data_IF_446911724888
#
_entry.id   IF_446911724888
#
_cell.length_a   1.000
_cell.length_b   1.000
_cell.length_c   1.000
_cell.angle_alpha   90.00
_cell.angle_beta   90.00
_cell.angle_gamma   90.00
#
_symmetry.space_group_name_H-M   'P 1'
#
loop_
_entity.id
_entity.type
_entity.pdbx_description
1 polymer ?
#
# COMPACT_ATOMS: atom_id res chain seq x y z
N UNK A 1 -12.15 37.37 -9.12
CA UNK A 1 -11.99 35.94 -8.04
C UNK A 1 -11.09 35.67 -8.41
N UNK A 2 -9.79 34.91 -7.50
CA UNK A 2 -8.77 34.90 -7.70
C UNK A 2 -8.79 33.28 -7.64
N UNK A 3 -8.58 32.28 -9.17
CA UNK A 3 -9.48 30.85 -9.03
C UNK A 3 -7.98 30.47 -8.39
N UNK A 4 -8.51 29.54 -7.05
CA UNK A 4 -7.16 28.95 -6.39
C UNK A 4 -6.72 28.09 -7.54
N UNK A 5 -5.56 27.38 -6.88
CA UNK A 5 -4.52 26.52 -7.78
C UNK A 5 -5.13 25.08 -7.48
N UNK A 6 -5.83 24.39 -6.90
CA UNK A 6 -6.30 23.31 -6.29
C UNK A 6 -7.40 23.14 -7.03
N UNK A 7 -8.07 22.09 -7.80
CA UNK A 7 -9.11 21.59 -8.10
C UNK A 7 -10.04 21.09 -7.03
N UNK A 8 -11.61 21.75 -7.05
CA UNK A 8 -12.24 21.63 -6.15
C UNK A 8 -12.34 19.79 -5.76
N UNK A 9 -12.38 18.88 -7.00
CA UNK A 9 -12.20 17.48 -6.74
C UNK A 9 -11.12 16.72 -6.03
N UNK A 10 -10.04 17.65 -6.07
CA UNK A 10 -8.78 17.19 -5.04
C UNK A 10 -8.93 17.47 -3.82
N UNK A 11 -9.44 18.76 -3.64
CA UNK A 11 -10.25 19.28 -2.38
C UNK A 11 -11.11 18.44 -1.46
N UNK A 12 -12.04 17.86 -2.18
CA UNK A 12 -12.61 17.25 -1.53
C UNK A 12 -12.88 16.00 -1.15
N UNK A 13 -11.66 15.44 -2.55
CA UNK A 13 -10.86 14.04 -1.88
C UNK A 13 -10.00 14.16 -0.86
N UNK A 14 -9.01 15.16 -0.82
CA UNK A 14 -8.23 15.25 0.32
C UNK A 14 -9.43 15.30 1.91
N UNK A 15 -9.88 16.07 2.21
CA UNK A 15 -10.68 16.84 2.89
C UNK A 15 -11.54 15.42 3.43
N UNK A 16 -12.25 14.85 2.22
CA UNK A 16 -13.46 13.81 2.54
C UNK A 16 -12.31 12.55 3.37
N UNK A 17 -11.44 12.10 2.76
CA UNK A 17 -10.52 11.05 3.19
C UNK A 17 -9.98 11.53 4.57
N UNK A 18 -9.07 12.49 4.67
CA UNK A 18 -8.64 12.19 6.27
C UNK A 18 -9.59 13.26 7.27
N UNK A 19 -10.80 13.60 6.83
CA UNK A 19 -11.75 13.77 8.15
C UNK A 19 -12.53 12.36 8.11
N UNK A 20 -12.39 11.04 7.35
CA UNK A 20 -12.92 10.09 7.89
C UNK A 20 -11.97 9.12 8.55
N UNK A 21 -10.27 9.93 8.57
CA UNK A 21 -9.34 9.22 9.35
C UNK A 21 -8.32 8.21 8.30
N UNK A 22 -8.89 8.74 6.99
CA UNK A 22 -8.36 7.59 5.78
C UNK A 22 -7.13 8.24 4.95
N UNK A 23 -6.42 7.11 4.09
CA UNK A 23 -5.26 8.38 3.26
C UNK A 23 -6.21 8.76 2.06
N UNK A 24 -6.09 9.82 1.60
CA UNK A 24 -6.82 10.73 -0.13
C UNK A 24 -6.18 9.46 -0.76
N UNK A 25 -6.55 9.37 -1.93
CA UNK A 25 -6.45 8.55 -2.85
C UNK A 25 -5.86 9.56 -4.54
N UNK A 26 -6.73 10.84 -4.10
CA UNK A 26 -6.23 11.68 -5.26
C UNK A 26 -5.63 13.32 -4.32
N UNK A 27 -4.38 13.96 -5.03
CA UNK A 27 -4.32 15.12 -4.33
C UNK A 27 -3.05 15.00 -3.27
N UNK A 28 -2.57 13.73 -2.84
CA UNK A 28 -1.80 13.35 -2.09
C UNK A 28 -0.53 14.73 -2.16
N UNK A 29 -0.34 15.29 -3.32
CA UNK A 29 1.05 16.36 -3.38
C UNK A 29 0.85 17.60 -2.96
N UNK A 30 -0.50 17.76 -2.45
CA UNK A 30 -0.72 19.09 -1.91
C UNK A 30 -0.81 18.76 -0.20
N UNK A 31 -0.47 17.39 0.12
CA UNK A 31 -0.62 17.62 1.84
C UNK A 31 0.82 16.66 1.93
N UNK A 32 1.69 16.51 1.06
CA UNK A 32 2.73 15.57 1.48
C UNK A 32 3.95 16.98 2.54
N UNK A 33 4.15 16.38 3.66
CA UNK A 33 5.30 16.68 4.07
C UNK A 33 6.47 16.11 4.49
N UNK A 34 7.45 16.51 4.79
CA UNK A 34 8.49 16.10 5.08
C UNK A 34 9.27 14.54 3.87
N UNK A 35 10.00 14.00 4.74
CA UNK A 35 10.54 12.74 3.63
C UNK A 35 10.89 12.98 2.49
N UNK A 36 11.48 13.89 2.35
CA UNK A 36 11.80 13.88 0.87
C UNK A 36 13.03 13.44 0.24
N UNK A 37 13.74 12.77 1.31
CA UNK A 37 14.95 11.50 0.81
C UNK A 37 14.24 10.23 0.59
N UNK A 38 13.74 10.25 1.56
CA UNK A 38 12.74 8.68 1.15
C UNK A 38 11.76 8.18 0.01
N UNK A 39 11.82 9.78 -0.86
CA UNK A 39 10.77 10.14 -1.62
C UNK A 39 12.02 10.05 -2.96
N UNK A 40 12.58 10.62 -2.97
CA UNK A 40 13.68 10.60 -3.36
C UNK A 40 14.25 9.23 -3.94
N UNK A 41 14.79 8.55 -2.91
CA UNK A 41 15.08 6.96 -3.42
C UNK A 41 14.06 6.05 -3.49
N UNK A 42 12.51 6.13 -3.22
CA UNK A 42 11.37 5.17 -4.00
C UNK A 42 11.56 5.79 -5.10
N UNK A 43 11.96 6.93 -5.75
CA UNK A 43 11.98 7.65 -7.59
C UNK A 43 12.87 7.10 -7.93
N UNK A 44 14.54 6.72 -7.04
CA UNK A 44 15.76 6.26 -7.51
C UNK A 44 15.48 4.09 -7.99
N UNK A 45 14.41 3.87 -7.30
CA UNK A 45 14.45 2.28 -7.00
C UNK A 45 13.20 1.76 -8.35
N UNK A 46 12.18 2.69 -8.44
CA UNK A 46 11.20 3.02 -9.28
C UNK A 46 11.75 3.16 -10.91
N UNK A 47 12.92 4.05 -10.81
CA UNK A 47 13.57 4.27 -12.14
C UNK A 47 14.53 2.48 -12.57
N UNK A 48 15.27 2.28 -11.48
CA UNK A 48 15.97 1.30 -11.53
C UNK A 48 14.85 -0.09 -12.07
N UNK A 49 13.97 -0.56 -11.76
CA UNK A 49 13.05 -1.11 -12.17
C UNK A 49 12.06 -0.95 -13.42
N UNK A 50 12.03 0.59 -14.04
CA UNK A 50 11.80 0.81 -15.58
C UNK A 50 12.95 0.23 -16.20
N UNK A 51 14.37 -0.05 -16.15
CA UNK A 51 15.64 -0.21 -16.80
C UNK A 51 15.73 -1.52 -16.39
N UNK A 52 14.75 -2.66 -15.96
CA UNK A 52 15.05 -3.88 -16.02
C UNK A 52 15.37 -4.37 -14.53
N UNK A 53 15.72 -3.65 -13.83
CA UNK A 53 15.84 -3.92 -11.96
C UNK A 53 14.69 -4.55 -11.26
N UNK A 54 15.18 -4.72 -9.94
CA UNK A 54 14.38 -5.55 -9.49
C UNK A 54 14.25 -4.47 -8.00
N UNK A 55 13.48 -4.82 -6.86
CA UNK A 55 13.52 -3.56 -5.82
C UNK A 55 12.63 -4.31 -5.03
N UNK A 56 13.17 -4.50 -3.59
CA UNK A 56 12.48 -4.97 -2.30
C UNK A 56 12.77 -3.82 -0.96
N UNK A 57 11.53 -3.04 -0.83
CA UNK A 57 11.90 -2.07 0.52
C UNK A 57 10.74 -2.62 1.76
N UNK A 58 11.43 -2.14 2.98
CA UNK A 58 10.47 -2.15 4.08
C UNK A 58 10.22 -0.82 4.70
N UNK A 59 9.06 -0.44 4.77
CA UNK A 59 9.18 0.54 4.96
C UNK A 59 8.39 0.76 6.45
N UNK A 60 9.12 0.92 7.66
CA UNK A 60 8.87 0.86 9.03
C UNK A 60 9.29 2.16 9.54
N UNK A 61 7.34 1.78 10.61
CA UNK A 61 7.00 3.19 11.22
C UNK A 61 6.06 2.70 12.37
N UNK A 62 6.03 3.46 13.27
CA UNK A 62 5.05 3.12 14.57
C UNK A 62 3.75 3.67 13.87
N UNK A 63 2.55 3.19 14.55
CA UNK A 63 0.99 3.97 14.38
C UNK A 63 0.93 5.39 14.25
N UNK A 64 0.55 6.03 13.05
CA UNK A 64 0.55 7.51 12.85
C UNK A 64 1.37 7.81 12.06
N UNK A 65 2.68 7.47 12.21
CA UNK A 65 4.06 7.37 11.02
C UNK A 65 3.52 7.41 9.65
N UNK A 66 2.37 7.69 9.29
CA UNK A 66 2.06 7.97 7.64
C UNK A 66 2.94 6.82 6.84
N UNK A 67 3.21 5.62 6.90
CA UNK A 67 3.14 4.86 6.54
C UNK A 67 2.52 4.60 5.35
N UNK A 68 1.10 4.09 5.04
CA UNK A 68 0.33 3.98 4.38
C UNK A 68 0.12 5.37 3.48
N UNK A 69 0.10 6.56 3.83
CA UNK A 69 0.91 7.53 3.14
C UNK A 69 1.90 7.27 2.04
N UNK A 70 2.70 7.42 2.90
CA UNK A 70 4.36 7.39 2.14
C UNK A 70 3.68 6.25 0.94
N UNK A 71 3.66 5.00 1.19
CA UNK A 71 3.24 4.05 0.29
C UNK A 71 2.50 4.45 -1.00
N UNK A 72 1.34 5.20 -0.63
CA UNK A 72 0.29 5.58 -1.99
C UNK A 72 1.17 6.34 -2.82
N UNK A 73 2.04 7.29 -1.89
CA UNK A 73 2.87 8.31 -2.49
C UNK A 73 3.72 7.40 -3.78
N UNK A 74 4.61 6.80 -2.81
CA UNK A 74 5.13 6.09 -4.36
C UNK A 74 4.42 5.19 -5.04
N UNK A 75 3.56 4.51 -5.26
CA UNK A 75 2.61 4.20 -6.16
C UNK A 75 1.76 4.94 -7.16
N UNK A 76 1.57 6.32 -6.33
CA UNK A 76 1.40 7.28 -7.50
C UNK A 76 2.56 7.86 -8.04
N UNK A 77 3.75 7.86 -7.37
CA UNK A 77 5.10 7.91 -8.27
C UNK A 77 5.40 7.23 -9.24
N UNK A 78 5.38 5.79 -9.19
CA UNK A 78 5.32 4.71 -10.01
C UNK A 78 4.41 4.26 -11.30
N UNK A 79 2.98 4.86 -10.93
CA UNK A 79 1.75 5.66 -11.97
C UNK A 79 2.09 6.51 -12.52
N UNK A 80 2.70 7.12 -12.36
CA UNK A 80 3.21 8.55 -13.33
C UNK A 80 4.51 7.81 -14.30
N UNK A 81 5.19 6.96 -13.57
CA UNK A 81 6.46 6.27 -14.46
C UNK A 81 6.37 5.11 -15.15
N UNK A 82 4.68 5.23 -15.71
CA UNK A 82 4.57 4.06 -16.61
C UNK A 82 4.44 2.43 -16.08
N UNK A 83 4.19 2.95 -14.67
CA UNK A 83 4.33 1.47 -13.96
C UNK A 83 3.42 1.08 -13.82
N UNK A 84 2.85 -0.23 -13.88
CA UNK A 84 1.66 -0.45 -13.01
C UNK A 84 1.81 -0.98 -11.54
N UNK A 85 0.78 -1.11 -11.16
CA UNK A 85 1.21 -1.58 -9.60
C UNK A 85 -0.44 -1.82 -8.81
N UNK A 86 0.22 -2.81 -8.47
CA UNK A 86 -0.93 -3.95 -7.21
C UNK A 86 -1.01 -3.36 -5.56
N UNK A 87 -1.49 -3.16 -4.88
CA UNK A 87 -1.87 -2.77 -3.53
C UNK A 87 -2.72 -3.38 -2.37
N UNK A 88 -2.67 -4.14 -1.39
CA UNK A 88 -3.48 -4.97 -0.26
C UNK A 88 -2.76 -4.95 0.46
N UNK A 89 -3.34 -4.64 1.88
CA UNK A 89 -3.32 -4.14 3.08
C UNK A 89 -3.66 -5.90 3.85
N UNK A 90 -3.13 -6.56 4.49
CA UNK A 90 -2.90 -7.49 4.84
C UNK A 90 -3.61 -8.01 5.84
N UNK A 91 -4.99 -7.95 6.07
CA UNK A 91 -6.14 -8.67 6.57
C UNK A 91 -5.62 -9.90 7.89
N UNK A 92 -6.35 -10.24 8.79
CA UNK A 92 -6.29 -11.16 9.66
C UNK A 92 -6.36 -12.86 8.98
N UNK A 93 -7.18 -12.74 7.45
CA UNK A 93 -7.07 -13.87 7.06
C UNK A 93 -6.55 -13.87 5.27
N UNK A 94 -5.50 -12.95 5.49
CA UNK A 94 -4.48 -12.75 4.36
C UNK A 94 -3.14 -13.17 4.72
N UNK A 95 -2.21 -13.77 3.65
CA UNK A 95 -1.09 -14.22 4.36
C UNK A 95 0.16 -14.46 2.99
N UNK A 96 1.05 -14.49 2.80
CA UNK A 96 1.59 -15.01 1.62
C UNK A 96 2.28 -16.16 1.56
N UNK A 97 2.02 -16.88 2.52
CA UNK A 97 1.96 -18.31 2.85
C UNK A 97 0.84 -19.06 3.08
N UNK A 98 -0.29 -19.88 2.41
CA UNK A 98 -1.07 -20.90 3.33
C UNK A 98 -1.28 -21.86 2.79
N UNK A 99 -2.46 -22.98 2.96
CA UNK A 99 -2.66 -24.22 2.51
C UNK A 99 -4.13 -23.90 2.09
N UNK A 100 -5.24 -22.85 2.69
CA UNK A 100 -6.71 -22.78 2.68
C UNK A 100 -7.22 -22.07 1.74
N UNK A 101 -6.49 -21.87 1.28
CA UNK A 101 -7.07 -20.45 0.16
C UNK A 101 -6.33 -18.89 0.07
N UNK A 102 -5.81 -18.95 1.51
CA UNK A 102 -5.56 -17.31 2.23
C UNK A 102 -4.48 -16.52 1.15
N UNK A 103 -3.83 -17.72 0.63
CA UNK A 103 -2.69 -16.35 -0.08
C UNK A 103 -3.22 -16.18 -1.57
N UNK A 104 -3.99 -17.00 -1.96
CA UNK A 104 -4.81 -16.98 -3.24
C UNK A 104 -5.72 -16.38 -3.36
N UNK A 105 -6.58 -15.71 -1.86
CA UNK A 105 -7.38 -14.39 -1.69
C UNK A 105 -6.27 -13.41 -2.25
N UNK A 106 -5.05 -13.04 -1.06
CA UNK A 106 -4.48 -12.36 -1.21
C UNK A 106 -3.83 -11.85 -2.70
N UNK A 107 -3.86 -12.47 -3.71
CA UNK A 107 -3.33 -12.41 -4.74
C UNK A 107 -4.62 -12.27 -5.59
N UNK A 108 -6.06 -12.37 -5.72
CA UNK A 108 -6.94 -11.97 -6.02
C UNK A 108 -7.43 -9.99 -5.62
N UNK A 109 -6.73 -10.19 -4.15
CA UNK A 109 -6.81 -8.76 -4.07
C UNK A 109 -6.53 -7.94 -4.83
N UNK A 110 -4.88 -8.07 -4.84
CA UNK A 110 -3.67 -7.72 -5.48
C UNK A 110 -4.18 -7.14 -6.82
N UNK A 111 -5.18 -8.46 -7.66
CA UNK A 111 -5.34 -8.56 -9.21
C UNK A 111 -6.55 -7.49 -9.15
N UNK A 112 -7.14 -7.32 -8.41
CA UNK A 112 -8.44 -6.80 -8.47
C UNK A 112 -7.95 -5.19 -8.42
N UNK A 113 -6.93 -4.79 -7.84
CA UNK A 113 -6.39 -3.49 -7.10
C UNK A 113 -5.72 -3.42 -8.04
N UNK A 114 -5.02 -4.19 -9.46
CA UNK A 114 -4.45 -3.42 -10.81
C UNK A 114 -4.13 -2.25 -10.98
N UNK A 115 -3.54 -1.18 -11.18
CA UNK A 115 -3.95 0.02 -11.10
C UNK A 115 -3.07 0.45 -12.08
N UNK A 116 -2.94 1.18 -13.21
CA UNK A 116 -2.05 1.94 -14.45
C UNK A 116 -1.99 3.70 -13.99
N UNK A 117 -1.53 4.17 -15.04
CA UNK A 117 -1.73 5.95 -14.93
C UNK A 117 -3.37 6.08 -15.26
N UNK A 118 -4.30 5.43 -16.30
CA UNK A 118 -5.18 5.34 -16.94
C UNK A 118 -7.04 5.09 -16.05
N UNK A 119 -6.32 4.38 -15.16
CA UNK A 119 -7.10 3.60 -13.65
C UNK A 119 -6.47 3.35 -12.45
N UNK A 120 -5.85 4.75 -11.96
CA UNK A 120 -5.64 4.31 -10.57
C UNK A 120 -6.12 4.06 -9.34
N UNK A 121 -7.23 4.01 -9.50
CA UNK A 121 -7.87 3.36 -8.33
C UNK A 121 -8.31 1.81 -8.32
N UNK A 122 -7.86 1.00 -9.64
CA UNK A 122 -7.90 -0.06 -9.33
C UNK A 122 -8.60 -0.77 -10.92
N UNK A 123 -8.63 -1.89 -10.71
CA UNK A 123 -9.29 -2.55 -11.99
C UNK A 123 -8.72 -2.58 -13.43
N UNK A 124 -7.56 -2.55 -13.57
CA UNK A 124 -6.75 -2.25 -14.66
C UNK A 124 -6.40 -3.29 -15.61
N UNK A 125 -6.39 -4.82 -14.95
CA UNK A 125 -6.63 -5.95 -15.54
C UNK A 125 -6.53 -6.05 -17.43
N UNK A 126 -7.73 -5.72 -17.41
CA UNK A 126 -8.90 -5.89 -18.91
C UNK A 126 -7.70 -4.86 -19.96
N UNK A 127 -7.75 -3.68 -18.88
CA UNK A 127 -7.19 -2.73 -20.23
C UNK A 127 -5.38 -3.44 -20.37
N UNK A 128 -4.77 -3.89 -19.58
CA UNK A 128 -3.33 -4.65 -19.53
C UNK A 128 -3.49 -5.31 -20.86
N UNK A 129 -4.35 -6.23 -20.66
CA UNK A 129 -4.73 -8.10 -21.74
C UNK A 129 -4.85 -6.99 -23.21
N UNK A 130 -5.88 -5.94 -23.24
CA UNK A 130 -6.52 -5.37 -24.49
C UNK A 130 -5.35 -4.51 -25.05
N UNK A 131 -4.34 -3.97 -23.93
CA UNK A 131 -3.39 -3.22 -24.78
C UNK A 131 -2.26 -4.22 -24.94
N UNK A 132 -2.00 -5.39 -24.50
CA UNK A 132 -0.60 -6.26 -25.00
C UNK A 132 -1.06 -6.69 -26.52
N UNK A 133 -2.95 -6.83 -26.65
CA UNK A 133 -3.46 -7.26 -27.71
C UNK A 133 -3.22 -6.18 -28.71
N UNK A 134 -3.67 -4.94 -28.05
CA UNK A 134 -3.22 -4.05 -29.53
C UNK A 134 -1.78 -3.96 -29.83
N UNK A 135 -0.71 -3.99 -29.04
CA UNK A 135 0.77 -4.02 -29.01
C UNK A 135 0.51 -5.45 -29.99
N UNK A 136 0.14 -6.21 -30.05
CA UNK A 136 0.78 -7.72 -31.07
C UNK A 136 -0.10 -7.00 -32.49
N UNK A 137 -1.42 -6.58 -32.39
CA UNK A 137 -1.70 -6.24 -33.75
C UNK A 137 -1.11 -5.47 -34.34
N UNK A 138 -0.21 -3.90 -33.67
CA UNK A 138 0.31 -3.48 -34.23
C UNK A 138 1.54 -3.94 -34.56
N UNK A 139 1.82 -4.92 -34.22
CA UNK A 139 3.41 -6.19 -34.76
C UNK A 139 3.32 -6.87 -36.28
N UNK A 140 1.40 -7.32 -35.81
CA UNK A 140 1.32 -8.19 -36.83
C UNK A 140 1.47 -7.41 -38.26
N UNK A 141 1.52 -7.98 -39.08
CA UNK A 141 1.21 -7.37 -40.56
C UNK A 141 -0.04 -7.42 -41.07
N UNK A 142 -0.63 -8.24 -40.69
CA UNK A 142 -2.25 -8.50 -40.78
C UNK A 142 -3.20 -9.34 -39.60
N UNK A 143 -4.20 -8.79 -40.27
CA UNK A 143 -5.18 -9.98 -38.67
C UNK A 143 -4.48 -11.03 -38.64
N UNK A 144 -4.71 -11.66 -39.52
CA UNK A 144 -4.86 -13.15 -39.66
C UNK A 144 -3.05 -13.80 -38.99
N UNK A 145 -2.42 -12.96 -39.09
CA UNK A 145 -1.23 -12.71 -38.25
C UNK A 145 -1.17 -12.52 -36.62
N UNK A 146 -2.22 -12.08 -36.00
CA UNK A 146 -2.25 -11.48 -34.59
C UNK A 146 -2.13 -12.98 -33.56
N UNK A 147 -2.96 -13.88 -33.82
CA UNK A 147 -2.40 -15.04 -33.24
C UNK A 147 -1.57 -15.58 -32.87
N UNK A 148 -0.52 -15.51 -33.66
CA UNK A 148 0.80 -15.97 -34.25
C UNK A 148 1.80 -14.93 -33.94
N UNK A 149 1.38 -13.86 -33.44
CA UNK A 149 2.39 -12.76 -33.08
C UNK A 149 2.41 -13.15 -31.34
N UNK A 150 0.95 -12.99 -30.80
CA UNK A 150 0.47 -13.22 -29.24
C UNK A 150 1.24 -14.36 -29.00
N UNK A 151 0.88 -15.34 -29.45
CA UNK A 151 1.74 -16.53 -29.27
C UNK A 151 3.62 -16.46 -29.13
N UNK A 152 3.97 -15.79 -30.03
CA UNK A 152 5.28 -15.58 -30.23
C UNK A 152 5.64 -14.64 -29.08
N UNK A 153 4.83 -13.75 -28.62
CA UNK A 153 5.43 -12.69 -27.39
C UNK A 153 5.18 -13.38 -26.36
N UNK A 154 4.38 -14.26 -26.13
CA UNK A 154 3.77 -14.94 -24.61
C UNK A 154 5.18 -16.14 -24.61
N UNK A 155 6.09 -16.81 -25.65
CA UNK A 155 6.22 -17.85 -25.40
C UNK A 155 7.73 -17.28 -24.21
N UNK A 156 7.91 -16.45 -24.52
CA UNK A 156 9.09 -16.02 -23.28
C UNK A 156 8.59 -16.26 -21.70
N UNK A 157 7.16 -16.17 -21.90
CA UNK A 157 6.65 -16.53 -20.06
C UNK A 157 6.76 -17.89 -19.76
N UNK A 158 6.73 -18.81 -21.43
CA UNK A 158 6.60 -20.61 -21.07
C UNK A 158 8.20 -20.70 -20.54
N UNK A 159 8.46 -20.18 -20.55
CA UNK A 159 9.91 -20.88 -19.28
C UNK A 159 10.18 -20.47 -18.62
N UNK A 160 9.15 -19.67 -17.63
CA UNK A 160 8.94 -19.53 -16.48
C UNK A 160 8.18 -20.56 -15.61
N UNK A 161 8.59 -20.93 -14.51
CA UNK A 161 7.16 -21.60 -13.53
C UNK A 161 5.65 -21.25 -13.61
N UNK A 162 4.69 -21.79 -13.85
CA UNK A 162 3.43 -21.71 -14.35
C UNK A 162 3.16 -21.14 -15.68
N UNK A 163 4.03 -20.54 -16.72
CA UNK A 163 4.10 -19.48 -17.42
C UNK A 163 3.24 -20.48 -18.72
N UNK A 164 3.70 -21.46 -18.96
CA UNK A 164 2.30 -21.91 -20.16
C UNK A 164 0.81 -22.21 -19.76
N UNK A 165 0.37 -22.64 -18.55
CA UNK A 165 -1.18 -22.24 -18.46
C UNK A 165 -1.50 -20.78 -18.37
N UNK A 166 -0.64 -20.04 -17.66
CA UNK A 166 -1.05 -18.16 -18.00
C UNK A 166 -0.69 -17.70 -19.50
N UNK A 167 0.25 -18.20 -20.49
CA UNK A 167 0.05 -17.74 -21.63
C UNK A 167 -1.05 -18.11 -22.42
N UNK A 168 -1.71 -19.61 -22.04
CA UNK A 168 -2.93 -20.26 -22.58
C UNK A 168 -4.04 -19.52 -22.28
N UNK A 169 -4.16 -18.94 -20.98
CA UNK A 169 -5.19 -18.09 -20.73
C UNK A 169 -5.35 -17.08 -21.58
N UNK A 170 -4.16 -16.69 -21.65
CA UNK A 170 -3.86 -14.84 -22.46
C UNK A 170 -4.66 -15.59 -23.64
N UNK A 171 -4.53 -16.19 -24.32
CA UNK A 171 -4.62 -16.62 -25.70
C UNK A 171 -5.97 -16.90 -25.49
N UNK A 172 -6.79 -17.77 -24.81
CA UNK A 172 -8.14 -17.68 -24.50
C UNK A 172 -8.92 -16.64 -24.68
N UNK A 173 -8.18 -15.69 -24.32
CA UNK A 173 -9.00 -14.60 -23.60
C UNK A 173 -8.98 -13.68 -25.13
N UNK A 174 -7.75 -13.72 -26.02
CA UNK A 174 -7.85 -12.94 -27.47
C UNK A 174 -8.62 -14.02 -28.01
N UNK A 175 -8.99 -15.32 -28.27
CA UNK A 175 -9.63 -15.90 -29.09
C UNK A 175 -11.03 -15.44 -28.61
N UNK A 176 -11.47 -15.45 -27.01
CA UNK A 176 -13.08 -14.95 -26.78
C UNK A 176 -13.48 -13.32 -27.43
N UNK A 177 -12.36 -12.66 -27.20
CA UNK A 177 -11.95 -10.94 -27.22
C UNK A 177 -12.77 -10.84 -28.76
N UNK A 178 -12.20 -11.57 -29.94
CA UNK A 178 -12.37 -11.61 -31.58
C UNK A 178 -13.56 -12.72 -32.15
N UNK A 179 -13.96 -13.41 -30.68
CA UNK A 179 -15.18 -14.57 -31.53
C UNK A 179 -16.49 -13.47 -30.44
N UNK A 180 -16.31 -12.46 -29.62
CA UNK A 180 -17.44 -11.75 -28.97
C UNK A 180 -17.69 -12.52 -27.73
N UNK A 181 -17.22 -14.10 -27.73
CA UNK A 181 -17.58 -14.80 -25.86
C UNK A 181 -17.24 -13.62 -24.91
N UNK A 182 -17.91 -13.08 -24.07
CA UNK A 182 -18.19 -12.35 -23.18
C UNK A 182 -18.17 -13.15 -22.22
N UNK A 183 -18.35 -14.54 -22.34
CA UNK A 183 -18.43 -15.78 -21.29
C UNK A 183 -16.92 -16.28 -20.81
N UNK A 184 -16.18 -16.63 -22.02
CA UNK A 184 -14.76 -17.11 -22.18
C UNK A 184 -14.00 -15.87 -21.46
N UNK A 185 -14.41 -14.45 -22.02
CA UNK A 185 -13.68 -13.29 -21.87
C UNK A 185 -13.50 -13.28 -19.96
N UNK A 186 -14.67 -13.30 -19.43
CA UNK A 186 -14.88 -13.89 -18.24
C UNK A 186 -13.82 -14.33 -17.06
N UNK A 187 -14.25 -16.07 -17.73
CA UNK A 187 -13.66 -17.38 -17.27
C UNK A 187 -12.07 -16.87 -17.25
N UNK A 188 -11.20 -16.42 -18.73
CA UNK A 188 -10.02 -15.85 -18.37
C UNK A 188 -9.59 -15.28 -17.48
N UNK A 189 -10.35 -13.61 -17.35
CA UNK A 189 -10.27 -12.95 -16.39
C UNK A 189 -10.13 -13.22 -14.87
N UNK A 190 -11.38 -14.01 -15.04
CA UNK A 190 -11.60 -15.19 -13.64
C UNK A 190 -10.20 -15.82 -12.96
N UNK A 191 -10.03 -16.57 -13.95
CA UNK A 191 -8.28 -17.10 -13.64
C UNK A 191 -7.44 -16.02 -13.82
N UNK A 192 -7.01 -15.19 -14.20
CA UNK A 192 -5.92 -14.06 -14.00
C UNK A 192 -5.92 -13.79 -12.71
N UNK A 193 -7.24 -13.71 -12.07
CA UNK A 193 -7.85 -13.26 -10.47
C UNK A 193 -7.41 -13.97 -9.96
N UNK A 194 -7.18 -15.31 -10.26
CA UNK A 194 -7.32 -16.25 -9.04
C UNK A 194 -8.35 -16.58 -8.08
N UNK A 195 -9.26 -16.51 -9.19
CA UNK A 195 -10.69 -16.71 -8.39
C UNK A 195 -11.24 -18.20 -8.30
N UNK A 196 -10.24 -18.97 -9.52
CA UNK A 196 -11.15 -20.52 -9.48
C UNK A 196 -10.55 -21.32 -7.90
N UNK A 197 -11.76 -21.50 -7.19
CA UNK A 197 -11.20 -22.44 -6.00
C UNK A 197 -11.12 -23.96 -6.64
N UNK A 198 -11.28 -24.21 -7.77
CA UNK A 198 -11.38 -26.06 -8.19
C UNK A 198 -10.85 -26.02 -9.62
N UNK A 199 -10.09 -26.84 -9.77
CA UNK A 199 -9.21 -26.99 -11.25
C UNK A 199 -10.44 -27.57 -12.05
N UNK A 200 -11.33 -28.73 -11.73
CA UNK A 200 -12.67 -29.37 -12.35
C UNK A 200 -12.82 -27.63 -13.53
N UNK A 201 -13.15 -26.75 -12.91
CA UNK A 201 -14.45 -25.50 -13.02
C UNK A 201 -13.35 -24.80 -13.98
N UNK A 202 -11.84 -25.04 -14.11
CA UNK A 202 -11.12 -24.08 -14.94
C UNK A 202 -10.87 -25.09 -16.05
N UNK A 203 -10.72 -26.08 -15.61
CA UNK A 203 -10.56 -27.29 -17.30
C UNK A 203 -12.15 -26.92 -17.90
N UNK A 204 -12.83 -27.02 -17.27
CA UNK A 204 -14.35 -26.48 -17.83
C UNK A 204 -14.60 -25.75 -18.61
N UNK A 205 -14.24 -24.50 -17.75
CA UNK A 205 -14.39 -22.90 -18.55
C UNK A 205 -13.24 -22.52 -19.13
N UNK A 206 -12.37 -23.05 -19.50
CA UNK A 206 -11.10 -22.53 -20.22
C UNK A 206 -9.82 -23.65 -20.59
N UNK A 207 -9.78 -25.09 -20.23
CA UNK A 207 -9.66 -25.91 -21.21
C UNK A 207 -8.30 -26.23 -20.42
N UNK A 208 -7.79 -25.43 -19.30
CA UNK A 208 -6.92 -25.54 -18.41
C UNK A 208 -6.90 -26.24 -16.41
N UNK A 209 -6.02 -27.25 -16.79
CA UNK A 209 -6.10 -27.91 -15.59
C UNK A 209 -5.11 -27.75 -14.54
N UNK A 210 -4.72 -26.60 -14.41
CA UNK A 210 -4.22 -25.92 -13.07
C UNK A 210 -4.85 -24.65 -12.88
N UNK A 211 -4.80 -23.91 -11.78
CA UNK A 211 -5.09 -22.96 -11.03
C UNK A 211 -4.08 -22.34 -10.41
N UNK A 212 -4.35 -20.90 -10.11
CA UNK A 212 -3.52 -20.14 -9.15
C UNK A 212 -3.97 -20.44 -8.05
N UNK A 213 -2.89 -21.16 -6.81
CA UNK A 213 -3.04 -21.76 -5.40
C UNK A 213 -2.11 -20.87 -4.66
N UNK A 214 -1.92 -21.38 -3.84
CA UNK A 214 -0.97 -20.99 -2.81
C UNK A 214 -0.12 -21.12 -2.82
N UNK A 215 0.40 -22.21 -3.24
CA UNK A 215 2.10 -22.13 -3.10
C UNK A 215 2.81 -21.91 -5.08
N UNK A 216 1.63 -21.21 -5.02
CA UNK A 216 2.39 -20.41 -6.96
C UNK A 216 1.85 -18.82 -7.35
N UNK A 217 1.06 -18.33 -6.11
CA UNK A 217 0.53 -16.83 -6.08
C UNK A 217 2.14 -15.94 -6.57
N UNK A 218 3.47 -16.26 -5.98
CA UNK A 218 4.46 -15.57 -6.28
C UNK A 218 5.03 -15.72 -7.82
N UNK A 219 4.90 -17.22 -8.07
CA UNK A 219 5.70 -17.11 -9.54
C UNK A 219 4.44 -16.43 -9.99
N UNK A 220 2.94 -16.33 -10.60
CA UNK A 220 2.20 -15.69 -10.89
C UNK A 220 2.65 -14.15 -10.91
N UNK A 221 2.56 -13.45 -10.14
CA UNK A 221 3.19 -12.00 -9.34
C UNK A 221 4.68 -11.89 -9.96
N UNK A 222 5.76 -12.86 -10.76
CA UNK A 222 6.87 -12.87 -11.42
C UNK A 222 6.22 -12.90 -13.10
N UNK A 223 5.30 -13.69 -13.65
CA UNK A 223 4.44 -13.67 -14.41
C UNK A 223 4.13 -12.53 -14.77
N UNK A 224 3.35 -12.12 -14.10
CA UNK A 224 2.66 -10.36 -14.10
C UNK A 224 3.63 -9.29 -14.00
N UNK A 225 4.45 -9.81 -14.02
CA UNK A 225 5.99 -8.46 -14.06
C UNK A 225 6.24 -8.54 -15.22
N UNK A 226 6.72 -9.89 -15.91
CA UNK A 226 6.99 -9.84 -17.47
C UNK A 226 5.94 -9.68 -18.40
N UNK A 227 4.63 -10.02 -18.08
CA UNK A 227 3.56 -10.02 -19.11
C UNK A 227 3.33 -8.17 -18.92
N UNK A 228 3.16 -7.58 -17.62
CA UNK A 228 3.14 -6.32 -18.17
C UNK A 228 3.93 -4.99 -18.62
N UNK A 229 5.00 -5.68 -19.08
CA UNK A 229 5.87 -5.44 -19.80
C UNK A 229 6.36 -5.75 -21.57
N UNK A 230 5.20 -6.83 -21.70
CA UNK A 230 4.84 -7.25 -22.94
C UNK A 230 3.82 -6.29 -23.37
N UNK A 231 3.07 -6.02 -22.28
CA UNK A 231 2.00 -4.86 -22.76
C UNK A 231 2.25 -3.41 -23.01
N UNK A 232 3.46 -3.30 -22.46
CA UNK A 232 3.94 -1.66 -22.86
C UNK A 232 4.50 -1.10 -21.75
N UNK A 233 4.11 -1.52 -20.31
CA UNK A 233 4.52 -1.11 -19.18
C UNK A 233 5.89 -0.93 -18.91
N UNK A 234 6.49 -0.43 -17.97
CA UNK A 234 7.74 -0.05 -17.47
C UNK A 234 8.24 -0.85 -16.59
N UNK A 235 7.08 -1.39 -16.08
CA UNK A 235 7.20 -2.51 -14.74
C UNK A 235 6.43 -2.34 -13.50
N UNK A 236 6.40 -3.39 -12.66
CA UNK A 236 5.55 -4.21 -11.75
C UNK A 236 5.90 -3.43 -10.51
N UNK A 237 5.20 -2.73 -10.05
CA UNK A 237 5.26 -2.69 -8.23
C UNK A 237 4.17 -2.92 -7.74
N UNK A 238 4.67 -3.79 -6.60
CA UNK A 238 3.51 -4.51 -5.68
C UNK A 238 3.77 -4.00 -4.03
N UNK A 239 2.34 -3.37 -3.77
CA UNK A 239 2.48 -2.42 -2.33
C UNK A 239 1.89 -3.10 -1.30
N UNK A 240 2.49 -3.85 -0.36
CA UNK A 240 1.85 -4.76 0.43
C UNK A 240 1.89 -3.79 1.99
N UNK A 241 0.38 -3.01 2.88
CA UNK A 241 0.94 -2.77 3.79
C UNK A 241 0.34 -3.34 4.69
N UNK A 242 0.07 -3.13 6.44
CA UNK A 242 -0.27 -3.84 7.60
C UNK A 242 0.16 -5.18 7.88
N UNK A 243 1.48 -5.69 7.38
CA UNK A 243 2.36 -6.33 7.20
C UNK A 243 2.78 -6.96 9.02
N UNK A 244 2.44 -6.10 9.82
CA UNK A 244 2.12 -6.10 11.14
C UNK A 244 1.19 -7.70 11.48
N UNK A 245 -0.14 -7.78 11.37
CA UNK A 245 -0.84 -8.69 11.03
C UNK A 245 -0.02 -10.28 11.02
N UNK A 246 0.95 -10.11 10.27
CA UNK A 246 1.95 -11.61 10.39
C UNK A 246 2.13 -11.93 11.57
N UNK A 247 3.01 -10.88 11.91
CA UNK A 247 3.54 -11.01 13.61
C UNK A 247 2.44 -11.27 14.52
N UNK A 248 1.19 -10.95 14.60
CA UNK A 248 0.01 -11.19 15.83
C UNK A 248 -0.29 -12.80 15.28
N UNK A 249 0.01 -13.45 14.18
CA UNK A 249 0.03 -15.01 14.15
C UNK A 249 0.19 -15.81 15.44
N UNK A 250 -0.58 -16.53 15.87
CA UNK A 250 -0.36 -16.86 17.38
C UNK A 250 0.75 -18.61 17.14
N UNK A 251 0.26 -18.84 15.73
CA UNK A 251 1.08 -20.02 15.44
C UNK A 251 2.33 -19.75 14.73
N UNK A 252 3.40 -20.11 15.49
CA UNK A 252 4.84 -20.14 14.97
C UNK A 252 5.26 -21.07 13.99
N UNK A 253 4.94 -22.00 13.36
CA UNK A 253 4.66 -22.81 12.00
C UNK A 253 4.15 -21.89 11.18
N UNK A 254 3.23 -21.84 11.25
CA UNK A 254 2.37 -20.43 10.21
C UNK A 254 2.84 -19.01 9.73
N UNK A 255 3.63 -18.53 11.13
CA UNK A 255 3.77 -17.35 10.79
C UNK A 255 5.41 -17.71 10.38
N UNK A 256 6.42 -18.72 11.18
CA UNK A 256 7.56 -18.67 10.06
C UNK A 256 7.52 -19.44 8.55
N UNK A 257 6.77 -19.95 8.02
CA UNK A 257 6.19 -20.32 6.68
C UNK A 257 6.00 -18.67 5.98
N UNK A 258 5.38 -17.71 6.71
CA UNK A 258 5.11 -16.55 5.79
C UNK A 258 6.48 -15.57 5.89
N UNK A 259 7.41 -16.04 6.78
CA UNK A 259 8.73 -15.29 7.10
C UNK A 259 9.50 -15.94 6.15
N UNK A 260 9.79 -17.16 5.33
CA UNK A 260 10.32 -18.42 4.60
C UNK A 260 9.92 -17.61 3.71
N UNK A 261 8.63 -16.89 2.82
CA UNK A 261 7.54 -16.57 1.81
C UNK A 261 8.80 -14.96 1.49
N UNK A 262 8.29 -14.54 2.53
CA UNK A 262 9.75 -12.80 2.37
C UNK A 262 10.64 -13.05 2.35
N UNK A 263 11.59 -14.28 2.56
CA UNK A 263 12.51 -14.28 2.46
C UNK A 263 13.02 -14.85 0.85
N UNK A 264 12.15 -15.53 0.40
CA UNK A 264 11.92 -16.00 -1.28
C UNK A 264 11.97 -14.81 -2.10
N UNK A 265 10.81 -14.01 -1.42
CA UNK A 265 10.72 -12.58 -2.28
C UNK A 265 12.03 -11.77 -2.19
N UNK A 266 12.61 -11.42 -0.78
CA UNK A 266 14.03 -10.59 -1.23
C UNK A 266 14.93 -10.96 -1.83
N UNK A 267 15.50 -12.17 -1.47
CA UNK A 267 16.70 -13.24 -2.11
C UNK A 267 16.25 -12.64 -3.82
N UNK A 268 14.85 -13.31 -4.49
CA UNK A 268 14.81 -13.08 -5.96
C UNK A 268 15.08 -11.73 -6.01
N UNK A 269 14.31 -10.92 -5.59
CA UNK A 269 14.38 -9.23 -5.86
C UNK A 269 16.02 -8.81 -5.75
N UNK A 270 16.95 -8.86 -4.53
CA UNK A 270 17.95 -9.04 -4.81
C UNK A 270 19.13 -9.26 -5.37
N UNK A 271 18.72 -10.24 -6.14
CA UNK A 271 19.28 -11.31 -6.84
C UNK A 271 18.98 -11.05 -8.18
N UNK A 272 18.12 -10.00 -8.78
CA UNK A 272 17.94 -9.79 -10.07
C UNK A 272 17.54 -10.75 -10.98
N UNK A 273 16.56 -11.95 -10.08
CA UNK A 273 16.00 -12.56 -11.02
C UNK A 273 14.55 -12.39 -11.10
N UNK A 274 13.84 -11.33 -10.47
CA UNK A 274 12.59 -10.66 -11.38
C UNK A 274 12.76 -9.36 -11.72
N UNK A 275 13.12 -9.43 -13.16
CA UNK A 275 12.98 -8.06 -13.91
C UNK A 275 12.19 -7.54 -14.00
N UNK A 276 12.11 -6.06 -13.81
CA UNK A 276 10.86 -4.97 -13.81
C UNK A 276 9.90 -5.07 -12.68
N UNK A 277 10.13 -6.22 -11.43
CA UNK A 277 9.81 -6.37 -10.37
C UNK A 277 10.09 -5.38 -9.04
N UNK A 278 8.83 -4.77 -8.49
CA UNK A 278 9.90 -4.24 -7.11
C UNK A 278 8.53 -4.75 -5.80
N UNK A 279 8.93 -4.83 -4.95
CA UNK A 279 7.98 -5.00 -3.62
C UNK A 279 8.04 -4.16 -2.72
N UNK A 280 7.19 -3.69 -1.92
CA UNK A 280 7.14 -2.48 -0.99
C UNK A 280 6.56 -3.08 -0.11
N UNK A 281 7.00 -3.45 1.04
CA UNK A 281 6.20 -3.94 2.36
C UNK A 281 6.47 -2.84 3.78
N UNK A 282 5.12 -2.35 3.74
CA UNK A 282 4.59 -1.42 5.11
C UNK A 282 4.10 -2.63 6.26
N UNK A 283 5.02 -2.19 7.66
CA UNK A 283 5.53 -2.75 9.25
C UNK A 283 5.62 -1.32 10.28
N UNK A 284 5.53 -2.40 11.12
CA UNK A 284 5.46 -1.67 12.56
C UNK A 284 7.18 -1.88 12.94
N UNK A 285 7.85 -1.18 13.48
CA UNK A 285 9.11 -1.81 14.33
C UNK A 285 9.11 -3.18 15.31
N UNK A 286 8.07 -3.37 15.72
CA UNK A 286 7.73 -4.67 15.99
C UNK A 286 7.96 -5.75 15.30
N UNK A 287 6.84 -5.83 14.24
CA UNK A 287 7.12 -6.36 12.86
C UNK A 287 8.55 -6.88 12.61
N UNK A 288 9.59 -5.77 12.49
CA UNK A 288 10.84 -5.52 11.86
C UNK A 288 11.97 -6.39 13.21
N UNK A 289 11.42 -5.77 14.91
CA UNK A 289 12.72 -5.77 15.40
C UNK A 289 12.58 -6.70 16.19
N UNK A 290 11.14 -7.17 16.43
CA UNK A 290 11.08 -8.22 17.89
C UNK A 290 11.94 -9.84 17.10
N UNK A 291 12.90 -9.97 18.84
CA UNK A 291 13.79 -11.01 18.87
C UNK A 291 13.42 -11.95 18.60
N UNK A 292 11.52 -12.35 18.90
CA UNK A 292 11.27 -13.26 19.19
C UNK A 292 9.60 -14.22 18.05
N UNK A 293 9.20 -12.73 17.85
CA UNK A 293 8.20 -12.98 16.40
C UNK A 293 8.32 -12.14 15.49
N UNK A 294 9.02 -10.84 15.55
CA UNK A 294 9.37 -10.04 14.33
C UNK A 294 10.38 -10.71 13.19
N UNK A 295 10.73 -9.68 12.21
CA UNK A 295 11.14 -10.54 10.55
C UNK A 295 12.81 -10.56 11.75
N UNK A 296 13.19 -10.02 12.20
CA UNK A 296 14.77 -10.48 13.49
C UNK A 296 14.86 -11.81 14.01
N UNK A 297 13.62 -12.33 14.57
CA UNK A 297 13.60 -13.50 15.20
C UNK A 297 14.26 -14.79 14.16
N UNK A 298 14.30 -14.68 12.89
CA UNK A 298 14.71 -15.53 11.78
C UNK A 298 16.34 -15.09 11.13
N UNK A 299 16.77 -15.77 11.41
CA UNK A 299 18.45 -14.87 11.21
C UNK A 299 19.07 -14.67 9.71
N UNK A 300 18.24 -15.18 8.86
CA UNK A 300 18.28 -14.70 7.43
C UNK A 300 17.95 -14.00 6.53
N UNK A 301 16.84 -13.43 7.71
CA UNK A 301 15.88 -12.56 7.20
C UNK A 301 16.67 -11.17 7.69
N UNK A 302 16.66 -10.97 9.00
CA UNK A 302 17.85 -10.48 9.89
C UNK A 302 19.03 -9.72 9.24
N UNK A 303 20.12 -10.83 8.76
CA UNK A 303 21.26 -10.49 7.70
C UNK A 303 20.64 -9.44 6.68
N UNK A 304 20.31 -9.78 5.94
CA UNK A 304 19.47 -9.11 4.87
C UNK A 304 19.00 -8.05 4.98
N UNK A 305 17.89 -7.19 6.04
CA UNK A 305 17.35 -6.23 6.71
C UNK A 305 18.37 -5.73 7.86
N UNK A 306 19.30 -5.89 8.21
CA UNK A 306 20.18 -5.43 9.31
C UNK A 306 21.01 -4.28 8.39
N UNK A 307 20.63 -3.12 9.47
CA UNK A 307 21.37 -1.66 8.96
C UNK A 307 22.71 -1.89 8.66
N UNK A 308 23.34 -1.11 8.31
CA UNK A 308 24.44 -0.47 7.39
C UNK A 308 24.86 -0.03 8.64
N UNK A 309 26.10 -1.04 9.37
CA UNK A 309 26.72 -0.53 10.78
C UNK A 309 27.67 0.69 10.73
N UNK A 310 27.82 1.32 9.58
CA UNK A 310 29.03 2.76 9.49
C UNK A 310 27.65 3.44 9.72
N UNK A 311 25.78 3.35 9.84
CA UNK A 311 25.42 4.65 10.19
C UNK A 311 25.70 4.52 11.93
N UNK A 312 26.18 5.91 11.78
CA UNK A 312 26.34 6.26 13.42
C UNK A 312 26.36 7.88 13.18
N UNK A 313 26.47 8.47 13.84
CA UNK A 313 26.17 9.95 14.83
C UNK A 313 25.28 11.04 13.33
N UNK A 314 24.00 10.75 13.22
CA UNK A 314 23.08 11.52 12.40
C UNK A 314 23.35 11.20 10.82
N UNK A 315 24.21 9.91 10.55
CA UNK A 315 24.14 9.78 9.31
C UNK A 315 22.77 8.88 8.73
N UNK A 316 22.32 8.81 7.56
CA UNK A 316 21.26 8.43 7.14
C UNK A 316 22.03 7.63 5.86
N UNK A 317 21.87 5.92 5.67
CA UNK A 317 21.85 5.32 4.60
C UNK A 317 20.32 4.30 4.34
N UNK A 318 20.15 5.22 3.21
CA UNK A 318 18.71 4.86 2.42
C UNK A 318 18.67 4.14 1.48
N UNK A 319 20.03 3.11 0.98
CA UNK A 319 20.90 2.07 0.09
C UNK A 319 20.04 0.78 0.65
N UNK A 320 19.80 0.43 1.91
CA UNK A 320 19.78 -0.48 2.17
C UNK A 320 17.83 -0.86 2.41
N UNK A 321 17.52 -1.79 1.87
CA UNK A 321 16.18 -2.43 2.23
C UNK A 321 15.04 -1.76 3.09
N UNK A 322 15.42 -1.40 4.15
CA UNK A 322 14.66 -0.94 5.33
C UNK A 322 14.71 0.64 5.04
N UNK A 323 13.32 1.06 4.84
CA UNK A 323 12.80 2.60 5.35
C UNK A 323 12.25 2.95 6.57
N UNK A 324 13.22 3.48 7.09
CA UNK A 324 12.23 3.92 8.25
C UNK A 324 12.05 5.19 8.18
N UNK A 325 10.51 5.02 8.89
CA UNK A 325 9.51 6.71 8.74
C UNK A 325 9.41 7.05 10.45
N UNK A 326 10.54 8.11 10.71
CA UNK A 326 9.74 8.94 11.90
C UNK A 326 8.83 9.26 11.77
N UNK A 327 7.93 9.43 13.40
CA UNK A 327 6.82 10.29 13.31
C UNK A 327 7.40 11.49 13.04
N UNK A 328 5.73 12.49 12.66
CA UNK A 328 5.91 14.30 12.61
C UNK A 328 7.01 14.89 13.75
N UNK A 329 7.74 15.67 13.43
CA UNK A 329 8.28 16.57 14.11
C UNK A 329 7.20 17.64 14.24
N UNK A 330 7.26 18.70 15.19
CA UNK A 330 6.24 20.13 15.31
C UNK A 330 6.61 20.81 14.76
N UNK A 331 7.52 21.26 13.56
CA UNK A 331 7.82 21.66 13.08
C UNK A 331 7.16 21.13 11.61
N UNK A 332 7.05 19.54 11.08
CA UNK A 332 6.20 19.10 10.21
C UNK A 332 5.14 19.52 10.27
N UNK A 333 4.66 19.09 11.38
CA UNK A 333 2.80 18.81 11.89
C UNK A 333 2.23 20.21 11.48
N UNK A 334 3.06 21.15 11.75
CA UNK A 334 2.86 22.46 11.45
C UNK A 334 2.53 23.30 10.34
N UNK A 335 3.63 22.61 9.43
CA UNK A 335 3.43 22.77 7.94
C UNK A 335 2.21 21.65 6.95
N UNK A 336 2.23 20.44 7.84
CA UNK A 336 1.04 19.72 7.22
C UNK A 336 -0.76 20.90 7.63
N UNK A 337 -0.37 21.14 8.66
CA UNK A 337 -1.83 22.24 9.25
C UNK A 337 -2.12 23.30 8.33
N UNK A 338 -1.07 24.01 7.87
CA UNK A 338 -0.95 24.88 6.88
C UNK A 338 -1.08 24.21 5.62
N UNK A 339 -1.05 23.32 4.86
CA UNK A 339 -0.71 22.72 3.50
C UNK A 339 -2.71 22.11 3.99
N UNK A 340 -3.23 22.25 5.12
CA UNK A 340 -4.06 21.90 4.70
C UNK A 340 -5.82 22.60 4.98
N UNK A 341 -4.88 23.90 5.75
CA UNK A 341 -5.81 24.77 5.77
C UNK A 341 -5.82 25.57 3.81
N UNK A 342 -4.70 25.43 3.38
CA UNK A 342 -4.77 26.18 1.99
C UNK A 342 -5.44 25.23 0.93
N UNK A 343 -5.22 23.67 0.79
CA UNK A 343 -6.41 22.72 0.73
C UNK A 343 -8.10 23.26 0.88
N UNK A 344 -8.27 23.31 2.41
CA UNK A 344 -9.44 23.84 2.60
C UNK A 344 -10.30 25.05 1.56
N UNK A 345 -9.04 26.10 1.40
CA UNK A 345 -8.97 27.43 0.98
C UNK A 345 -9.19 27.19 -0.62
N UNK A 346 -9.35 25.70 -1.36
CA UNK A 346 -9.08 26.04 -2.57
C UNK A 346 -7.68 26.07 -3.14
N UNK A 347 -6.56 26.65 -2.33
CA UNK A 347 -5.43 27.20 -2.51
C UNK A 347 -5.30 28.71 -2.72
N UNK A 348 -6.04 29.48 -2.31
CA UNK A 348 -6.72 30.90 -1.93
C UNK A 348 -6.28 30.97 -0.48
N UNK A 349 -5.27 31.96 -0.76
CA UNK A 349 -5.23 32.56 0.12
C UNK A 349 -6.52 33.35 0.83
N UNK A 350 -7.22 34.49 0.78
CA UNK A 350 -8.09 35.36 0.72
C UNK A 350 -9.35 34.31 1.68
N UNK A 351 -9.50 33.10 1.45
CA UNK A 351 -10.77 32.00 1.53
C UNK A 351 -10.14 31.61 3.02
N UNK A 352 -9.11 31.64 3.72
CA UNK A 352 -8.44 30.97 4.66
C UNK A 352 -9.29 31.26 6.08
N UNK A 353 -9.88 30.27 6.27
CA UNK A 353 -10.93 30.05 7.13
C UNK A 353 -10.39 30.54 9.04
N UNK A 354 -8.94 30.36 8.91
CA UNK A 354 -7.94 30.75 10.48
C UNK A 354 -6.88 31.60 9.96
N UNK A 355 -6.22 32.41 10.83
CA UNK A 355 -4.94 32.88 10.41
C UNK A 355 -3.75 31.75 10.87
N UNK A 356 -2.42 32.22 10.98
CA UNK A 356 -1.48 31.49 11.25
C UNK A 356 -1.84 31.10 12.78
N UNK A 357 -2.08 32.42 13.36
CA UNK A 357 -1.93 32.56 14.89
C UNK A 357 -3.07 30.98 15.44
N UNK A 358 -4.05 30.56 14.86
CA UNK A 358 -4.57 29.71 14.98
C UNK A 358 -4.35 28.43 15.09
N UNK A 359 -3.52 28.55 13.85
CA UNK A 359 -2.50 27.16 14.05
C UNK A 359 -1.60 27.14 15.30
N UNK A 360 -1.12 27.73 15.70
CA UNK A 360 0.01 28.00 16.82
C UNK A 360 -0.67 27.72 18.04
N UNK A 361 -1.78 28.42 18.51
CA UNK A 361 -3.00 28.10 19.38
C UNK A 361 -3.41 26.78 19.45
N UNK A 362 -3.74 26.20 18.14
CA UNK A 362 -4.19 24.51 17.89
C UNK A 362 -3.38 23.99 18.49
N UNK A 363 -2.11 23.69 17.37
CA UNK A 363 -1.01 22.79 18.30
C UNK A 363 -0.87 23.16 19.78
N UNK A 364 -0.13 24.12 20.19
CA UNK A 364 -0.30 24.74 21.69
C UNK A 364 -1.52 24.11 22.59
N UNK A 365 -3.11 23.71 22.21
CA UNK A 365 -3.88 23.13 22.88
C UNK A 365 -3.88 21.92 22.46
N UNK A 366 -3.56 20.92 21.65
CA UNK A 366 -3.25 19.70 21.24
C UNK A 366 -2.14 19.26 22.19
N UNK A 367 -1.08 20.13 22.18
CA UNK A 367 0.12 19.62 23.30
C UNK A 367 -0.16 19.55 24.92
N UNK A 368 -1.57 20.31 25.59
CA UNK A 368 -1.56 20.42 26.71
C UNK A 368 -2.45 19.41 26.99
N UNK A 369 -3.44 19.21 25.72
CA UNK A 369 -4.65 17.74 25.94
C UNK A 369 -4.24 16.64 26.02
N UNK A 370 -2.70 16.12 25.35
CA UNK A 370 -2.63 14.43 24.42
C UNK A 370 -0.93 14.40 24.96
N UNK A 371 0.20 15.45 25.16
CA UNK A 371 1.23 15.53 25.53
C UNK A 371 2.17 14.78 24.62
N UNK A 372 2.74 13.91 25.49
CA UNK A 372 4.14 13.31 24.12
C UNK A 372 3.06 12.51 23.40
N UNK A 373 2.19 11.88 23.09
CA UNK A 373 1.32 10.95 22.57
C UNK A 373 0.60 12.21 21.52
N UNK A 374 0.44 13.55 21.59
CA UNK A 374 0.08 14.09 20.28
C UNK A 374 0.72 13.84 19.16
N UNK A 375 2.43 13.73 19.01
CA UNK A 375 3.11 13.34 18.17
C UNK A 375 2.75 11.70 17.58
N UNK A 376 2.35 11.02 18.03
CA UNK A 376 2.29 9.75 17.98
C UNK A 376 1.00 9.66 17.29
N UNK A 377 0.01 10.42 17.30
CA UNK A 377 -0.74 10.30 16.99
C UNK A 377 -1.77 11.49 15.76
N UNK A 378 -1.49 11.40 15.28
CA UNK A 378 -1.43 13.09 13.59
C UNK A 378 -2.68 12.84 13.00
N UNK A 379 -3.39 11.51 13.36
CA UNK A 379 -4.74 10.98 12.49
C UNK A 379 -5.76 11.92 13.31
N UNK A 380 -5.65 12.06 14.53
CA UNK A 380 -6.97 12.78 15.19
C UNK A 380 -6.70 13.88 14.66
N UNK A 381 -5.47 14.42 15.36
CA UNK A 381 -5.28 15.84 15.42
C UNK A 381 -5.67 16.19 13.58
N UNK A 382 -5.37 15.66 12.47
CA UNK A 382 -5.68 16.60 11.45
C UNK A 382 -7.47 15.98 11.25
N UNK A 383 -7.77 15.35 11.56
CA UNK A 383 -9.41 15.12 11.49
C UNK A 383 -9.75 15.76 12.56
N UNK A 384 -9.70 16.49 13.56
CA UNK A 384 -9.83 17.59 14.16
C UNK A 384 -9.76 18.80 13.75
N UNK A 385 -8.51 18.91 13.29
CA UNK A 385 -8.52 20.07 12.77
C UNK A 385 -9.69 20.39 11.81
N UNK A 386 -9.59 19.65 10.71
CA UNK A 386 -10.32 19.65 9.43
C UNK A 386 -11.89 19.91 9.80
N UNK A 387 -11.99 19.33 11.22
CA UNK A 387 -13.35 19.27 11.47
C UNK A 387 -13.51 21.01 12.18
N UNK A 388 -12.74 21.37 12.81
CA UNK A 388 -12.98 22.80 13.13
C UNK A 388 -13.04 23.33 12.22
N UNK A 389 -12.06 23.58 11.09
CA UNK A 389 -12.52 24.23 9.46
C UNK A 389 -13.87 24.23 9.11
N UNK A 390 -14.75 23.19 9.26
CA UNK A 390 -15.86 22.81 8.60
C UNK A 390 -16.40 23.23 9.55
N UNK A 391 -16.41 23.38 10.63
CA UNK A 391 -17.48 24.28 11.68
C UNK A 391 -17.17 25.56 11.23
N UNK A 392 -16.16 26.36 11.34
CA UNK A 392 -16.04 28.25 10.72
C UNK A 392 -16.21 28.18 9.33
N UNK A 393 -16.42 27.42 8.40
CA UNK A 393 -16.66 27.78 6.89
C UNK A 393 -18.16 27.85 7.14
N UNK A 394 -19.02 26.83 7.21
CA UNK A 394 -20.04 27.02 7.64
C UNK A 394 -20.92 28.25 8.72
N UNK A 395 -20.19 28.60 9.70
CA UNK A 395 -20.73 29.10 10.51
C UNK A 395 -20.00 30.53 10.73
N UNK A 396 -20.40 31.42 9.70
CA UNK A 396 -19.49 33.04 9.83
C UNK A 396 -19.55 33.85 10.72
N UNK A 397 -18.51 34.27 11.45
CA UNK A 397 -18.57 35.14 12.39
C UNK A 397 -18.39 34.34 13.98
N UNK A 398 -18.26 33.18 13.62
CA UNK A 398 -17.84 32.03 14.68
C UNK A 398 -16.25 32.51 15.15
N UNK A 399 -16.09 32.77 16.07
CA UNK A 399 -14.20 33.08 16.99
C UNK A 399 -13.98 31.76 16.94
N UNK A 400 -12.53 31.68 16.32
CA UNK A 400 -11.81 30.52 15.93
C UNK A 400 -11.04 30.21 17.72
N UNK A 401 -11.08 30.96 18.68
CA UNK A 401 -10.19 30.83 19.82
C UNK A 401 -11.36 30.19 20.67
N UNK A 402 -12.32 30.59 20.64
CA UNK A 402 -13.66 29.49 21.53
C UNK A 402 -13.60 28.25 21.29
N UNK A 403 -13.69 28.12 19.82
CA UNK A 403 -13.96 26.89 19.42
C UNK A 403 -12.90 25.81 20.03
N UNK A 404 -11.26 26.33 20.07
CA UNK A 404 -10.10 25.48 19.92
C UNK A 404 -10.37 25.12 21.64
N UNK A 405 -10.61 26.32 22.46
CA UNK A 405 -10.87 25.77 24.38
C UNK A 405 -11.72 24.78 24.51
N UNK A 406 -12.84 24.70 23.58
CA UNK A 406 -13.72 23.51 23.67
C UNK A 406 -13.52 22.07 22.85
N UNK A 407 -12.86 21.92 22.34
CA UNK A 407 -12.67 21.11 21.56
C UNK A 407 -11.68 19.44 21.90
N UNK A 408 -12.32 18.78 22.20
CA UNK A 408 -11.73 17.69 22.96
C UNK A 408 -10.81 16.86 22.20
N UNK A 409 -9.90 16.23 22.01
CA UNK A 409 -8.93 15.28 20.92
C UNK A 409 -8.33 14.00 21.86
N UNK A 410 -9.45 13.24 21.34
CA UNK A 410 -8.63 11.49 21.94
C UNK A 410 -7.20 11.09 21.56
N UNK A 411 -6.84 10.20 22.42
CA UNK A 411 -5.38 9.70 21.76
C UNK A 411 -5.92 8.77 20.49
N UNK A 412 -5.44 8.69 19.65
CA UNK A 412 -5.22 7.53 18.64
C UNK A 412 -5.20 5.91 19.13
N UNK A 413 -6.06 5.25 19.25
CA UNK A 413 -6.07 3.68 19.97
C UNK A 413 -4.88 2.46 18.64
N UNK A 414 -5.07 3.39 17.25
CA UNK A 414 -4.64 2.81 16.29
C UNK A 414 -6.05 2.29 15.69
N UNK A 415 -5.60 1.19 14.90
CA UNK A 415 -6.97 0.50 14.44
C UNK A 415 -7.70 -0.66 15.48
N UNK A 416 -9.04 -0.72 15.48
CA UNK A 416 -10.06 -1.41 16.29
C UNK A 416 -9.24 -2.67 16.63
N UNK A 417 -8.59 -3.37 15.75
CA UNK A 417 -7.80 -4.73 16.18
C UNK A 417 -6.31 -4.77 17.40
N UNK A 418 -6.08 -3.46 18.02
CA UNK A 418 -5.45 -3.02 18.75
C UNK A 418 -5.22 -3.62 20.47
N UNK A 419 -5.37 -4.62 20.92
CA UNK A 419 -5.99 -5.14 22.43
C UNK A 419 -5.33 -4.20 23.24
N UNK A 420 -6.35 -4.27 24.47
CA UNK A 420 -6.14 -2.82 25.23
C UNK A 420 -5.52 -3.48 26.32
N UNK A 421 -4.20 -3.85 26.49
CA UNK A 421 -3.49 -4.21 27.42
C UNK A 421 -1.81 -3.15 27.73
N UNK A 422 -2.19 -2.11 27.95
CA UNK A 422 -1.03 -1.32 28.10
C UNK A 422 -1.39 -0.52 29.63
N UNK A 423 -2.41 -0.37 30.27
CA UNK A 423 -3.05 0.64 31.48
C UNK A 423 -3.35 -0.40 32.51
N UNK A 424 -2.56 -1.33 33.11
CA UNK A 424 -2.84 -1.33 34.84
C UNK A 424 -1.94 -0.12 35.12
N UNK A 425 -2.49 0.54 35.92
CA UNK A 425 -2.11 1.21 37.06
C UNK A 425 -1.94 0.87 38.10
N UNK A 426 -1.13 1.22 39.04
CA UNK A 426 -0.63 0.66 40.50
C UNK A 426 -1.62 -0.12 41.09
N UNK A 427 -1.75 -1.73 41.89
CA UNK A 427 -2.61 -1.83 42.47
C UNK A 427 -1.97 -1.78 43.65
N UNK A 428 -3.37 -0.87 44.52
CA UNK A 428 -3.01 -0.49 45.47
C UNK A 428 -3.75 -1.34 46.49
N UNK A 429 -2.62 -2.14 47.45
CA UNK A 429 -3.01 -3.39 48.68
C UNK A 429 -4.25 -2.77 49.26
N UNK A 430 -4.89 -3.65 49.31
CA UNK A 430 -5.84 -3.29 50.77
C UNK A 430 -6.21 -4.71 51.21
N UNK A 431 -6.16 -5.11 52.62
CA UNK A 431 -6.80 -5.92 53.07
C UNK A 431 -7.91 -5.86 53.87
N UNK A 432 -8.58 -6.98 53.87
CA UNK A 432 -10.12 -7.29 53.48
C UNK A 432 -10.31 -8.76 53.85
N UNK A 433 -10.24 -9.33 54.99
CA UNK A 433 -11.35 -10.45 55.17
C UNK A 433 -12.74 -10.07 55.28
N UNK A 434 -13.65 -11.26 54.70
CA UNK A 434 -14.64 -11.50 55.50
C UNK A 434 -15.31 -12.83 54.64
N UNK A 435 -15.90 -14.05 54.77
CA UNK A 435 -16.96 -14.72 54.57
C UNK A 435 -18.31 -14.91 54.43
N UNK A 436 -18.95 -15.19 53.36
CA UNK A 436 -19.65 -16.07 53.59
C UNK A 436 -20.28 -17.35 52.45
N UNK A 437 -20.37 -18.46 52.81
CA UNK A 437 -21.03 -19.39 51.77
C UNK A 437 -22.41 -19.53 51.93
N UNK A 438 -23.14 -19.28 50.49
CA UNK A 438 -23.90 -20.56 50.05
C UNK A 438 -23.99 -20.87 48.62
#
# INVERSE_FOLDING_TARGET
MARGDIKVRDRNAIVGALRAGVVPRLGLQHVQVGRAREIEQIVKDIRNLSQGGSTVRFVIGDYGSGKTFFLNLARLVALETKLVTAHADLGPNQRLFASGGEARGLYAVLMTNLATRSKPEGGALTSIIERFIGEARRHAGTEDAVGDEIEKRLAVLQDMRAGYDFATVIRRYWEAFEAGDDRLKDAALRWLRGEYALKTQAKSDLGVRVIIDDDTVYDHLKLMSRFVRLAGYDGFLVVLDEMVNLHKLVNATSRNANYEQILRIVNDLLQGRAEHFGVLFGGTPEFLLDPRRGLYSYEALRSRLAENSFVKHGLVDFSGPVIRLPALTTEELYVLLTKLRHVFAQGNPDDYPVPDEALHAFMAHCQQKIGEAYFRTPRNTIKTFLDLLAVLDQNPGTAWDDLIERTEIAPDRGPLNADPKGAEGPATSDEGFAEFRL
#
